data_IF_440239113973
#
_entry.id   IF_440239113973
#
_cell.length_a   1.000
_cell.length_b   1.000
_cell.length_c   1.000
_cell.angle_alpha   90.00
_cell.angle_beta   90.00
_cell.angle_gamma   90.00
#
_symmetry.space_group_name_H-M   'P 1'
#
loop_
_entity.id
_entity.type
_entity.pdbx_description
1 polymer ?
#
# COMPACT_ATOMS: atom_id res chain seq x y z
N UNK A 1 -1.29 -10.31 21.74
CA UNK A 1 -1.25 -9.51 20.42
C UNK A 1 -0.85 -8.44 19.81
N UNK A 2 -0.09 -8.14 19.38
CA UNK A 2 0.39 -6.72 18.99
C UNK A 2 -1.17 -6.23 18.09
N UNK A 3 -1.65 -5.52 18.69
CA UNK A 3 -2.42 -4.17 17.68
C UNK A 3 -1.88 -4.00 16.46
N UNK A 4 -2.43 -4.73 15.37
CA UNK A 4 -1.88 -4.31 14.10
C UNK A 4 -1.81 -2.55 14.13
N UNK A 5 -0.69 -2.23 14.03
CA UNK A 5 -0.99 -0.47 13.83
C UNK A 5 -1.39 -0.75 12.38
N UNK A 6 -2.19 0.51 12.30
CA UNK A 6 -3.39 0.67 11.19
C UNK A 6 -2.53 1.51 10.14
N UNK A 7 -1.66 0.77 9.45
CA UNK A 7 -1.43 1.68 8.16
C UNK A 7 -2.38 2.19 7.06
N UNK A 8 -2.11 3.47 6.92
CA UNK A 8 -2.91 4.39 5.77
C UNK A 8 -2.45 4.88 4.71
N UNK A 9 -2.76 5.22 3.23
CA UNK A 9 -2.34 5.10 2.56
C UNK A 9 -2.39 6.62 2.59
N UNK A 10 -1.26 7.80 2.36
CA UNK A 10 -1.91 9.14 1.84
C UNK A 10 -1.53 9.43 0.42
N UNK A 11 -0.25 8.94 -0.09
CA UNK A 11 -0.06 9.28 -1.81
C UNK A 11 0.53 8.20 -2.68
N UNK A 12 0.13 8.24 -3.52
CA UNK A 12 0.63 7.41 -4.50
C UNK A 12 1.22 8.02 -5.88
N UNK A 13 2.90 7.61 -6.27
CA UNK A 13 3.24 8.44 -7.12
C UNK A 13 3.74 7.66 -8.47
N UNK A 14 3.40 7.24 -9.87
CA UNK A 14 4.22 6.52 -11.12
C UNK A 14 4.71 7.57 -11.67
N UNK A 15 5.47 6.83 -12.68
CA UNK A 15 6.09 7.22 -13.82
C UNK A 15 6.44 6.32 -14.82
N UNK A 16 5.94 6.18 -16.03
CA UNK A 16 6.24 5.43 -16.92
C UNK A 16 6.24 3.83 -16.68
N UNK A 17 4.34 4.22 -16.59
CA UNK A 17 3.92 2.45 -15.80
C UNK A 17 2.36 2.43 -16.57
N UNK A 18 2.44 1.26 -16.98
CA UNK A 18 0.97 1.14 -18.03
C UNK A 18 0.83 1.98 -18.84
N UNK A 19 -0.28 2.63 -18.65
CA UNK A 19 -1.06 3.83 -19.60
C UNK A 19 -0.70 5.09 -19.13
N UNK A 20 0.76 5.48 -17.91
CA UNK A 20 0.57 6.07 -17.79
C UNK A 20 2.49 6.53 -18.23
N UNK A 21 2.57 7.44 -19.19
CA UNK A 21 4.18 8.04 -19.45
C UNK A 21 4.81 9.13 -18.53
N UNK A 22 4.07 10.07 -18.41
CA UNK A 22 4.31 10.89 -17.26
C UNK A 22 3.96 10.89 -15.90
N UNK A 23 4.85 11.55 -14.88
CA UNK A 23 4.22 11.33 -13.59
C UNK A 23 2.44 11.44 -13.38
N UNK A 24 2.35 10.78 -12.76
CA UNK A 24 0.64 11.05 -11.87
C UNK A 24 1.03 11.48 -10.42
N UNK A 25 0.20 11.87 -9.74
CA UNK A 25 0.17 12.01 -8.14
C UNK A 25 -1.00 11.81 -7.63
N UNK A 26 -1.32 10.57 -6.71
CA UNK A 26 -3.03 10.22 -6.72
C UNK A 26 -3.17 10.93 -4.61
N UNK A 27 -3.46 11.76 -4.32
CA UNK A 27 -3.35 12.02 -2.85
C UNK A 27 -5.14 11.99 -2.33
N UNK A 28 -4.14 11.37 -0.62
CA UNK A 28 -5.32 11.28 0.16
C UNK A 28 -6.04 12.07 1.15
N UNK A 29 -5.06 13.64 0.70
CA UNK A 29 -4.93 14.50 2.15
C UNK A 29 -5.92 15.41 2.05
N UNK A 30 -6.57 15.30 3.01
CA UNK A 30 -7.60 15.77 3.33
C UNK A 30 -7.34 17.59 3.40
N UNK A 31 -8.04 18.45 2.34
CA UNK A 31 -8.38 19.76 2.27
C UNK A 31 -9.13 20.59 3.69
N UNK A 32 -8.15 20.86 4.97
CA UNK A 32 -9.19 21.62 5.66
C UNK A 32 -9.70 22.45 5.48
N UNK A 33 -9.61 23.12 4.14
CA UNK A 33 -10.63 24.41 4.24
C UNK A 33 -11.87 23.81 3.83
N UNK A 34 -12.06 22.95 3.19
CA UNK A 34 -13.75 22.70 3.45
C UNK A 34 -14.10 21.75 4.45
N UNK A 35 -14.60 22.47 5.05
CA UNK A 35 -15.83 21.68 6.09
C UNK A 35 -16.69 21.10 5.96
N UNK A 36 -16.94 20.51 4.75
CA UNK A 36 -18.04 19.51 4.57
C UNK A 36 -17.38 18.59 4.20
N UNK A 37 -18.46 17.39 4.73
CA UNK A 37 -17.76 15.67 4.42
C UNK A 37 -16.70 15.34 6.13
N UNK A 38 -16.61 16.00 6.97
CA UNK A 38 -15.39 16.05 8.09
C UNK A 38 -16.01 14.46 8.70
N UNK A 39 -16.32 13.90 8.58
CA UNK A 39 -16.64 12.33 8.92
C UNK A 39 -15.61 11.42 7.82
N UNK A 40 -15.74 12.38 6.78
CA UNK A 40 -14.79 11.89 5.84
C UNK A 40 -12.86 11.92 6.02
N UNK A 41 -12.87 12.35 6.62
CA UNK A 41 -11.49 12.95 7.19
C UNK A 41 -11.10 11.98 8.71
N UNK A 42 -9.66 10.96 8.39
CA UNK A 42 -8.94 10.37 9.55
C UNK A 42 -8.28 11.34 10.42
N UNK A 43 -8.29 11.77 11.69
CA UNK A 43 -7.12 12.85 12.20
C UNK A 43 -5.93 12.03 12.80
N UNK A 44 -4.83 11.55 12.64
CA UNK A 44 -4.21 11.30 13.30
C UNK A 44 -2.47 11.75 13.54
N UNK A 45 -2.42 11.71 15.26
CA UNK A 45 -1.22 12.97 14.91
C UNK A 45 -1.79 14.48 14.45
N UNK A 46 -0.78 14.91 14.07
CA UNK A 46 -0.81 15.85 12.64
C UNK A 46 -1.25 15.99 11.30
N UNK A 47 -1.43 14.75 11.20
CA UNK A 47 -2.19 14.57 9.82
C UNK A 47 -4.01 14.19 9.22
N UNK A 48 -4.04 14.77 8.47
CA UNK A 48 -5.46 14.54 7.82
C UNK A 48 -5.91 13.98 6.92
N UNK A 49 -6.37 12.71 7.53
CA UNK A 49 -5.91 12.01 5.59
C UNK A 49 -7.94 11.63 5.15
N UNK A 50 -8.15 11.81 4.19
CA UNK A 50 -9.15 11.52 3.46
C UNK A 50 -9.58 9.42 3.87
N UNK A 51 -10.82 9.02 4.56
CA UNK A 51 -10.54 7.30 4.38
C UNK A 51 -11.39 7.17 3.18
N UNK A 52 -11.97 7.71 1.84
CA UNK A 52 -12.58 7.28 0.92
C UNK A 52 -12.33 8.30 -0.02
N UNK A 53 -11.57 8.21 -0.89
CA UNK A 53 -11.67 8.61 -2.44
C UNK A 53 -12.36 8.12 -3.67
N UNK A 54 -12.91 8.21 -4.66
CA UNK A 54 -13.37 7.81 -5.77
C UNK A 54 -12.64 8.38 -7.15
N UNK A 55 -12.44 7.75 -8.33
CA UNK A 55 -11.31 7.86 -9.00
C UNK A 55 -12.65 7.89 -10.46
N UNK A 56 -12.58 8.56 -10.68
CA UNK A 56 -14.15 9.02 -12.15
C UNK A 56 -13.00 9.16 -13.34
N UNK A 57 -13.64 8.86 -14.50
CA UNK A 57 -13.43 9.33 -15.92
C UNK A 57 -14.04 8.25 -17.51
N UNK A 58 -13.64 8.34 -18.40
CA UNK A 58 -13.89 7.56 -19.47
C UNK A 58 -13.58 6.19 -19.73
N UNK A 59 -13.62 5.06 -20.25
CA UNK A 59 -13.51 4.24 -20.67
C UNK A 59 -11.84 4.41 -20.80
N UNK A 60 -10.70 3.72 -20.87
CA UNK A 60 -9.91 3.57 -21.23
C UNK A 60 -8.43 5.21 -20.82
N UNK A 61 -8.82 5.42 -19.39
CA UNK A 61 -8.34 6.50 -18.94
C UNK A 61 -7.60 6.17 -18.04
N UNK A 62 -7.33 5.37 -17.88
CA UNK A 62 -6.23 4.74 -17.02
C UNK A 62 -6.62 3.87 -15.28
N UNK A 63 -7.97 4.41 -15.54
CA UNK A 63 -8.45 4.18 -13.92
C UNK A 63 -8.32 2.25 -13.73
N UNK A 64 -8.12 1.82 -14.32
CA UNK A 64 -7.49 0.07 -14.03
C UNK A 64 -6.29 0.15 -13.69
N UNK A 65 -5.41 0.73 -14.75
CA UNK A 65 -3.77 0.91 -14.62
C UNK A 65 -3.29 1.33 -13.43
N UNK A 66 -4.34 2.65 -13.06
CA UNK A 66 -3.90 3.02 -11.22
C UNK A 66 -4.07 1.88 -10.37
N UNK A 67 -4.77 1.21 -10.34
CA UNK A 67 -5.56 0.31 -9.39
C UNK A 67 -3.80 -1.48 -9.33
N UNK A 68 -3.78 -1.47 -10.57
CA UNK A 68 -2.75 -1.88 -11.55
C UNK A 68 -1.44 -1.78 -10.61
N UNK A 69 -1.08 -0.51 -10.82
CA UNK A 69 0.65 -0.17 -10.10
C UNK A 69 0.46 -0.13 -8.44
N UNK A 70 -1.22 0.36 -7.85
CA UNK A 70 -0.68 -0.19 -6.52
C UNK A 70 -0.44 -1.38 -6.20
N UNK A 71 -0.93 -2.54 -6.68
CA UNK A 71 -0.95 -3.87 -6.75
C UNK A 71 0.52 -4.09 -6.93
N UNK A 72 0.99 -3.76 -8.04
CA UNK A 72 2.46 -3.94 -8.16
C UNK A 72 3.37 -3.14 -6.68
N UNK A 73 3.01 -2.21 -6.49
CA UNK A 73 3.71 -1.61 -5.29
C UNK A 73 3.75 -2.73 -4.20
N UNK A 74 2.37 -3.47 -4.35
CA UNK A 74 2.10 -4.21 -2.74
C UNK A 74 2.91 -5.54 -3.00
N UNK A 75 3.41 -6.13 -4.32
CA UNK A 75 3.59 -7.26 -4.58
C UNK A 75 4.69 -6.93 -4.52
N UNK A 76 5.90 -5.90 -4.68
CA UNK A 76 7.08 -5.84 -4.75
C UNK A 76 7.45 -5.79 -3.51
N UNK A 77 6.77 -5.05 -2.50
CA UNK A 77 6.93 -4.89 -1.14
C UNK A 77 6.92 -6.41 -0.61
N UNK A 78 6.29 -7.16 -1.23
CA UNK A 78 5.80 -8.33 0.13
C UNK A 78 7.34 -9.14 -1.10
N UNK A 79 7.38 -8.83 -1.96
CA UNK A 79 8.47 -9.94 -2.78
C UNK A 79 7.64 -11.39 -3.29
N UNK A 80 6.59 -10.67 -4.12
CA UNK A 80 5.87 -11.75 -4.77
C UNK A 80 6.09 -11.47 -6.32
N UNK A 81 5.79 -12.05 -7.11
CA UNK A 81 5.87 -11.79 -8.78
C UNK A 81 4.82 -10.84 -9.02
N UNK A 82 5.71 -9.51 -9.20
CA UNK A 82 4.77 -8.51 -10.07
C UNK A 82 4.62 -8.30 -11.82
N UNK A 83 3.76 -7.95 -12.13
CA UNK A 83 3.54 -7.87 -13.30
C UNK A 83 3.36 -6.49 -14.25
N UNK A 84 4.52 -5.11 -13.46
CA UNK A 84 4.96 -4.12 -13.80
C UNK A 84 5.42 -4.17 -15.15
N UNK A 85 4.85 -3.24 -15.99
CA UNK A 85 4.95 -2.93 -17.70
C UNK A 85 5.49 -1.49 -17.46
N UNK A 86 6.58 -0.91 -18.34
CA UNK A 86 6.87 0.31 -18.95
C UNK A 86 5.37 0.55 -19.10
N UNK A 87 5.14 1.99 -20.06
CA UNK A 87 4.35 2.49 -21.09
C UNK A 87 4.94 2.15 -22.23
N UNK A 88 3.96 1.59 -23.50
CA UNK A 88 4.33 1.19 -24.16
C UNK A 88 4.99 2.22 -25.38
N UNK A 89 4.15 3.34 -24.91
CA UNK A 89 4.69 4.24 -25.80
C UNK A 89 6.21 5.15 -25.67
N UNK A 90 6.62 4.71 -24.56
CA UNK A 90 7.93 5.75 -23.78
C UNK A 90 9.04 4.43 -24.24
N UNK A 91 10.14 5.59 -25.24
CA UNK A 91 11.74 4.87 -25.06
C UNK A 91 12.21 4.21 -23.70
N UNK A 92 11.71 5.09 -22.41
CA UNK A 92 12.51 4.71 -21.19
C UNK A 92 11.64 3.19 -20.52
N UNK A 93 12.29 2.50 -20.33
CA UNK A 93 12.37 1.14 -19.60
C UNK A 93 12.06 1.70 -18.25
N UNK A 94 12.46 2.36 -17.79
CA UNK A 94 12.38 2.55 -15.90
C UNK A 94 11.00 3.03 -15.36
N UNK A 95 10.36 2.26 -14.80
CA UNK A 95 9.02 2.26 -14.23
C UNK A 95 9.75 3.12 -12.63
N UNK A 96 8.83 4.27 -12.50
CA UNK A 96 9.01 5.00 -10.94
C UNK A 96 8.03 4.74 -10.57
N UNK A 97 8.19 4.22 -8.98
CA UNK A 97 6.79 4.05 -8.22
C UNK A 97 7.35 4.77 -6.71
N UNK A 98 6.36 5.26 -6.28
CA UNK A 98 6.34 5.43 -4.71
C UNK A 98 4.82 5.77 -3.98
N UNK A 99 5.44 5.35 -2.73
CA UNK A 99 4.10 5.53 -2.14
C UNK A 99 4.48 6.54 -0.43
N UNK A 100 3.69 7.51 0.27
CA UNK A 100 3.66 7.73 1.09
C UNK A 100 2.74 7.10 2.15
N UNK A 101 2.46 6.75 3.37
CA UNK A 101 1.72 6.29 3.80
C UNK A 101 2.07 6.56 5.61
N UNK A 102 0.82 6.34 6.35
CA UNK A 102 0.76 6.30 7.87
C UNK A 102 0.96 5.22 8.36
N UNK A 103 2.19 4.67 9.49
CA UNK A 103 2.20 3.28 10.28
C UNK A 103 2.09 3.84 11.52
N UNK A 104 1.37 3.32 12.23
CA UNK A 104 1.54 3.88 14.12
C UNK A 104 1.83 5.20 14.13
N UNK A 105 1.16 5.93 13.91
CA UNK A 105 1.18 7.45 13.90
C UNK A 105 2.30 8.03 12.74
N UNK A 106 3.21 7.33 12.43
CA UNK A 106 4.67 7.82 11.74
C UNK A 106 4.18 7.95 10.11
N UNK A 107 4.88 9.31 9.74
CA UNK A 107 4.68 9.28 8.41
C UNK A 107 6.24 8.76 7.42
N UNK A 108 6.23 8.29 6.70
CA UNK A 108 7.24 7.24 5.40
C UNK A 108 6.76 7.72 4.25
N UNK A 109 7.52 7.52 3.96
CA UNK A 109 7.69 7.48 2.07
C UNK A 109 8.55 6.28 1.64
N UNK A 110 8.23 5.72 0.97
CA UNK A 110 9.05 4.75 -0.06
C UNK A 110 9.35 4.96 -1.85
N UNK A 111 10.17 5.10 -2.29
CA UNK A 111 10.25 5.14 -3.35
C UNK A 111 11.27 4.30 -3.86
N UNK A 112 10.62 3.73 -5.33
CA UNK A 112 11.74 2.91 -6.30
C UNK A 112 11.62 2.92 -7.62
N UNK A 113 12.67 2.77 -8.42
CA UNK A 113 13.05 2.76 -9.88
C UNK A 113 13.58 1.36 -10.33
N UNK A 114 12.46 0.82 -10.93
CA UNK A 114 12.73 -0.56 -11.80
C UNK A 114 12.86 -0.42 -13.29
N UNK A 115 14.06 -1.42 -13.73
CA UNK A 115 14.09 -1.09 -15.53
C UNK A 115 13.38 -2.86 -15.60
N UNK A 116 12.39 -2.33 -16.21
CA UNK A 116 11.47 -3.79 -16.48
C UNK A 116 13.03 -4.48 -18.40
N UNK A 117 13.63 -3.36 -18.24
CA UNK A 117 13.89 -4.59 -19.78
C UNK A 117 15.43 -5.13 -19.03
N UNK A 118 16.01 -4.69 -18.58
CA UNK A 118 16.94 -5.17 -17.56
C UNK A 118 16.73 -5.91 -16.08
N UNK A 119 15.38 -5.99 -15.78
CA UNK A 119 14.79 -6.73 -14.37
C UNK A 119 15.72 -5.84 -13.38
N UNK A 120 15.97 -4.99 -12.84
CA UNK A 120 17.12 -4.15 -12.42
C UNK A 120 16.57 -3.03 -11.11
N UNK A 121 16.19 -2.86 -9.76
CA UNK A 121 16.17 -1.96 -9.21
C UNK A 121 17.08 -1.29 -8.77
N UNK A 122 17.42 -0.22 -9.94
CA UNK A 122 18.37 1.01 -9.70
C UNK A 122 18.53 2.45 -8.46
N UNK A 123 17.01 2.32 -8.08
CA UNK A 123 16.93 3.28 -7.32
C UNK A 123 16.06 2.59 -6.37
N UNK A 124 16.37 2.98 -4.80
CA UNK A 124 15.84 2.60 -3.63
C UNK A 124 16.05 3.65 -2.72
N UNK A 125 14.98 4.56 -2.01
CA UNK A 125 15.02 5.17 -0.87
C UNK A 125 13.60 5.09 -0.23
N UNK A 126 13.99 5.18 1.17
CA UNK A 126 12.91 5.26 2.63
C UNK A 126 13.22 6.38 3.20
N UNK A 127 12.15 7.08 3.51
CA UNK A 127 12.81 8.58 4.53
C UNK A 127 11.27 8.42 5.67
N UNK A 128 11.38 8.74 6.73
CA UNK A 128 10.99 9.58 7.64
C UNK A 128 10.27 10.94 7.24
N UNK A 129 8.81 10.88 7.20
CA UNK A 129 8.30 11.98 7.36
C UNK A 129 8.27 12.83 8.43
N UNK A 130 8.67 13.96 9.70
CA UNK A 130 8.59 14.97 10.48
C UNK A 130 7.87 15.92 9.85
N UNK A 131 7.23 16.19 11.13
CA UNK A 131 6.28 17.80 11.37
C UNK A 131 7.10 18.63 12.37
N UNK A 132 7.12 19.72 12.19
CA UNK A 132 8.07 20.59 13.24
C UNK A 132 6.17 21.25 13.56
N UNK A 133 6.69 22.14 15.27
CA UNK A 133 5.38 22.81 15.25
C UNK A 133 4.94 23.94 14.53
N UNK A 134 5.40 24.38 13.34
CA UNK A 134 4.73 24.90 12.42
C UNK A 134 4.05 24.37 11.49
N UNK A 135 4.32 22.77 11.25
CA UNK A 135 3.83 22.45 10.05
C UNK A 135 4.66 22.04 9.36
N UNK A 136 5.70 22.56 9.03
CA UNK A 136 6.98 22.44 7.99
C UNK A 136 7.10 20.50 8.08
N UNK A 137 7.07 19.98 6.86
CA UNK A 137 7.83 18.83 6.40
C UNK A 137 9.44 18.56 6.36
N UNK A 138 9.75 17.80 7.45
CA UNK A 138 11.45 17.29 6.98
C UNK A 138 11.27 15.65 6.56
N UNK A 139 12.36 15.59 5.47
CA UNK A 139 12.60 14.43 5.48
C UNK A 139 14.11 13.60 6.19
N UNK A 140 13.54 12.74 6.95
CA UNK A 140 15.28 11.29 7.70
C UNK A 140 15.34 10.74 6.79
N UNK A 141 16.18 10.52 5.44
CA UNK A 141 16.63 9.08 5.35
C UNK A 141 17.22 8.45 5.94
N UNK A 142 16.44 7.48 5.84
CA UNK A 142 16.90 6.11 6.65
C UNK A 142 17.94 5.07 5.56
N UNK A 143 17.35 5.39 4.05
CA UNK A 143 18.23 4.53 3.41
C UNK A 143 17.66 4.95 1.72
N UNK A 144 19.31 5.30 1.40
CA UNK A 144 18.94 5.23 -0.27
C UNK A 144 19.94 4.38 -1.29
N UNK A 145 19.74 4.07 -2.12
CA UNK A 145 20.61 3.27 -2.56
C UNK A 145 20.09 4.16 -4.31
N UNK A 146 20.89 4.73 -4.96
CA UNK A 146 21.33 5.07 -6.38
C UNK A 146 22.31 4.89 -7.03
N UNK A 147 21.80 3.19 -8.24
CA UNK A 147 23.00 2.84 -9.01
C UNK A 147 23.35 3.47 -9.99
N UNK A 148 22.30 4.74 -10.31
CA UNK A 148 22.74 5.56 -11.18
C UNK A 148 23.96 6.61 -11.15
N UNK A 149 23.54 7.03 -9.44
CA UNK A 149 24.51 8.43 -9.50
C UNK A 149 26.20 7.45 -8.28
N UNK A 150 25.69 6.27 -7.66
CA UNK A 150 26.38 5.70 -6.87
C UNK A 150 26.56 6.07 -5.97
N UNK A 151 25.56 6.72 -5.20
CA UNK A 151 25.04 7.12 -3.80
C UNK A 151 23.82 6.07 -3.16
N UNK A 152 24.97 5.70 -2.13
CA UNK A 152 24.75 4.63 -0.78
C UNK A 152 24.52 5.36 0.42
N UNK A 153 23.44 5.29 1.43
CA UNK A 153 22.98 6.08 2.51
C UNK A 153 22.32 4.71 2.58
N UNK A 154 23.01 4.66 4.16
CA UNK A 154 21.92 4.15 5.12
C UNK A 154 21.97 4.56 6.77
N UNK A 155 20.87 4.96 7.82
CA UNK A 155 21.00 5.17 8.82
C UNK A 155 21.89 4.78 10.09
N UNK A 156 22.07 3.65 9.58
CA UNK A 156 23.30 2.04 10.25
C UNK A 156 24.25 2.44 9.36
N UNK A 157 25.43 2.85 9.70
CA UNK A 157 26.31 3.87 8.92
C UNK A 157 27.49 2.21 8.28
N UNK A 158 27.54 0.86 9.19
CA UNK A 158 28.14 0.04 9.26
C UNK A 158 27.56 -0.75 7.54
N UNK A 159 26.52 -0.44 7.29
CA UNK A 159 26.35 -1.24 5.93
C UNK A 159 26.43 -0.28 4.54
N UNK A 160 26.37 1.44 4.90
CA UNK A 160 26.74 1.89 4.00
C UNK A 160 27.72 1.35 3.12
N UNK A 161 29.15 1.10 3.23
CA UNK A 161 29.74 0.34 2.89
C UNK A 161 29.59 -0.78 1.82
N UNK A 162 28.61 -1.86 2.37
CA UNK A 162 28.02 -3.24 2.16
C UNK A 162 26.91 -2.58 1.44
N UNK A 163 26.29 -1.70 0.82
CA UNK A 163 25.61 -1.46 0.21
C UNK A 163 26.02 -1.77 -1.33
N UNK A 164 27.07 -0.87 -1.57
CA UNK A 164 27.86 -0.59 -2.69
C UNK A 164 28.23 -1.94 -3.60
N UNK A 165 28.26 -3.35 -2.92
CA UNK A 165 28.63 -4.38 -3.46
C UNK A 165 27.49 -5.44 -3.09
N UNK A 166 25.93 -4.70 -3.03
CA UNK A 166 25.14 -5.65 -3.26
C UNK A 166 24.69 -5.63 -4.83
N UNK A 167 23.92 -6.56 -5.47
CA UNK A 167 23.37 -6.97 -6.75
C UNK A 167 22.59 -6.21 -6.98
N UNK A 168 22.63 -5.32 -8.01
CA UNK A 168 21.49 -4.53 -8.83
C UNK A 168 20.20 -4.45 -8.87
N UNK A 169 20.13 -6.11 -8.91
CA UNK A 169 18.49 -6.74 -9.45
C UNK A 169 17.73 -6.55 -8.18
N UNK A 170 17.89 -6.57 -6.91
CA UNK A 170 17.59 -6.72 -6.09
C UNK A 170 16.93 -5.73 -5.25
N UNK A 171 15.47 -5.51 -4.60
CA UNK A 171 15.81 -4.21 -2.91
C UNK A 171 16.44 -4.45 -1.40
N UNK A 172 16.44 -3.73 -1.54
CA UNK A 172 17.67 -4.04 0.07
C UNK A 172 16.74 -4.90 1.05
N UNK A 173 15.46 -3.98 1.06
CA UNK A 173 14.57 -4.97 1.57
C UNK A 173 14.05 -6.46 1.87
N UNK A 174 14.73 -7.32 0.15
CA UNK A 174 14.71 -8.45 0.19
C UNK A 174 15.93 -9.35 0.33
N UNK A 175 17.01 -8.25 0.69
CA UNK A 175 18.63 -9.40 1.04
C UNK A 175 18.12 -10.55 2.37
N UNK A 176 18.93 -11.65 1.65
CA UNK A 176 18.81 -12.76 2.45
C UNK A 176 19.25 -12.28 4.34
N UNK A 177 20.12 -11.44 4.17
CA UNK A 177 20.46 -11.43 5.92
C UNK A 177 20.05 -10.10 6.29
N UNK A 178 19.01 -9.71 5.97
CA UNK A 178 18.29 -7.77 6.21
C UNK A 178 17.89 -8.15 7.81
N UNK A 179 17.82 -9.25 8.04
CA UNK A 179 17.28 -9.37 9.82
C UNK A 179 18.83 -8.97 10.36
N UNK A 180 20.10 -9.44 10.30
CA UNK A 180 21.59 -8.99 10.94
C UNK A 180 21.52 -7.56 11.19
N UNK A 181 20.42 -6.35 9.85
CA UNK A 181 20.67 -4.84 10.09
C UNK A 181 19.45 -4.29 10.55
N UNK A 182 19.56 -3.89 11.83
CA UNK A 182 18.58 -3.23 12.96
C UNK A 182 17.69 -2.64 11.75
N UNK A 183 18.16 -1.36 11.28
CA UNK A 183 17.57 -0.47 10.10
C UNK A 183 17.08 -1.46 8.99
N UNK A 184 17.25 -2.13 7.96
CA UNK A 184 16.84 -2.46 7.15
C UNK A 184 15.98 -3.55 8.03
N UNK A 185 15.61 -4.37 9.08
CA UNK A 185 14.55 -5.26 9.27
C UNK A 185 13.63 -4.27 9.79
N UNK A 186 13.54 -3.04 10.49
CA UNK A 186 12.81 -2.48 10.89
C UNK A 186 11.89 -1.46 9.31
N UNK A 187 12.64 -1.15 8.65
CA UNK A 187 12.14 -0.31 7.04
C UNK A 187 11.40 -1.83 6.66
N UNK A 188 12.18 -3.47 6.75
CA UNK A 188 11.25 -3.85 6.02
C UNK A 188 9.54 -4.31 6.91
N UNK A 189 9.87 -4.92 8.17
CA UNK A 189 8.64 -4.35 9.07
C UNK A 189 7.56 -3.26 8.84
N UNK A 190 7.98 -2.38 8.45
CA UNK A 190 7.27 -1.12 8.68
C UNK A 190 6.32 -1.48 7.24
N UNK A 191 7.52 -1.54 6.00
CA UNK A 191 6.88 -1.51 4.54
C UNK A 191 5.79 -3.43 4.58
N UNK A 192 5.99 -4.42 5.08
CA UNK A 192 5.18 -5.41 5.15
C UNK A 192 4.06 -4.97 5.63
N UNK A 193 4.02 -4.80 6.79
CA UNK A 193 2.35 -4.24 7.90
C UNK A 193 1.77 -3.27 6.83
N UNK A 194 2.73 -1.85 5.93
CA UNK A 194 1.71 -1.41 5.27
C UNK A 194 0.96 -1.91 3.96
N UNK A 195 2.03 -2.79 3.05
CA UNK A 195 1.72 -4.06 2.07
C UNK A 195 0.60 -4.73 2.63
N UNK A 196 0.48 -5.59 3.75
CA UNK A 196 -0.50 -6.31 3.82
C UNK A 196 -2.12 -6.11 4.65
N UNK A 197 -1.81 -4.70 4.57
CA UNK A 197 -2.64 -3.89 4.51
C UNK A 197 -3.78 -3.44 3.46
N UNK A 198 -2.54 -3.88 2.48
CA UNK A 198 -3.51 -3.12 1.20
C UNK A 198 -4.24 -4.20 0.89
N UNK A 199 -6.09 -4.48 0.32
CA UNK A 199 -6.85 -4.92 -0.11
C UNK A 199 -6.84 -4.70 -2.07
N UNK A 200 -7.12 -5.72 -2.89
CA UNK A 200 -7.26 -5.16 -3.93
C UNK A 200 -8.47 -5.79 -4.42
N UNK A 201 -9.34 -5.94 -4.11
CA UNK A 201 -10.93 -6.00 -4.70
C UNK A 201 -11.10 -5.77 -6.06
N UNK A 202 -11.85 -7.29 -6.63
CA UNK A 202 -11.82 -7.09 -7.79
C UNK A 202 -13.48 -8.26 -8.40
N UNK A 203 -13.75 -7.96 -9.42
CA UNK A 203 -14.84 -9.07 -9.68
C UNK A 203 -14.78 -10.75 -9.37
N UNK A 204 -13.47 -11.27 -9.92
CA UNK A 204 -13.12 -12.19 -9.74
C UNK A 204 -12.08 -12.28 -8.43
N UNK A 205 -11.51 -11.35 -7.56
CA UNK A 205 -10.97 -11.91 -6.40
C UNK A 205 -11.98 -10.99 -5.14
N UNK A 206 -13.29 -11.43 -5.02
CA UNK A 206 -13.75 -10.80 -3.47
C UNK A 206 -13.36 -11.58 -2.52
N UNK A 207 -12.83 -11.18 -1.15
CA UNK A 207 -12.29 -11.22 -0.35
C UNK A 207 -13.50 -11.99 0.89
N UNK A 208 -14.52 -13.05 0.37
CA UNK A 208 -15.26 -13.31 1.09
C UNK A 208 -15.00 -14.01 2.69
N UNK A 209 -13.85 -14.99 2.17
CA UNK A 209 -13.68 -15.54 3.67
C UNK A 209 -13.00 -14.94 4.78
N UNK A 210 -12.15 -13.78 4.06
CA UNK A 210 -12.31 -12.86 5.23
C UNK A 210 -13.12 -11.94 6.13
N UNK A 211 -13.84 -11.33 5.32
CA UNK A 211 -15.29 -11.14 5.96
C UNK A 211 -15.88 -11.90 6.62
N UNK A 212 -16.35 -13.38 6.44
CA UNK A 212 -16.62 -14.09 7.08
C UNK A 212 -15.98 -14.39 8.38
N UNK A 213 -14.47 -14.58 8.18
CA UNK A 213 -13.68 -15.07 9.53
C UNK A 213 -13.81 -13.46 10.22
N UNK A 214 -14.11 -12.15 9.98
CA UNK A 214 -14.26 -11.09 10.72
C UNK A 214 -15.41 -11.11 11.38
N UNK A 215 -16.64 -11.87 10.66
CA UNK A 215 -18.08 -11.66 11.14
C UNK A 215 -18.41 -12.64 12.28
N UNK A 216 -16.97 -14.49 12.22
CA UNK A 216 -17.44 -15.31 13.35
C UNK A 216 -16.92 -14.94 14.24
N UNK A 217 -16.01 -13.71 14.42
CA UNK A 217 -14.62 -13.02 15.61
C UNK A 217 -15.75 -12.21 16.51
N UNK A 218 -16.30 -11.41 16.10
CA UNK A 218 -16.74 -10.05 16.29
C UNK A 218 -18.25 -9.78 16.41
N UNK A 219 -19.60 -10.08 16.89
CA UNK A 219 -20.68 -10.12 17.15
C UNK A 219 -21.50 -9.04 16.21
N UNK A 220 -20.29 -7.64 17.13
CA UNK A 220 -20.62 -6.26 16.95
C UNK A 220 -20.17 -5.90 15.29
N UNK A 221 -19.37 -6.82 14.44
CA UNK A 221 -19.70 -6.34 13.34
C UNK A 221 -20.50 -7.43 12.26
N UNK A 222 -20.73 -8.54 12.94
CA UNK A 222 -22.23 -9.02 12.28
C UNK A 222 -22.89 -7.96 12.15
N UNK A 223 -23.61 -7.67 13.35
CA UNK A 223 -24.81 -6.36 13.32
C UNK A 223 -24.63 -5.21 12.34
N UNK A 224 -23.06 -4.44 12.47
CA UNK A 224 -22.83 -3.62 11.22
C UNK A 224 -23.12 -4.07 9.97
N UNK A 225 -22.68 -5.22 9.66
CA UNK A 225 -23.02 -5.83 8.23
C UNK A 225 -24.30 -5.97 7.69
N UNK A 226 -25.23 -6.53 8.74
CA UNK A 226 -26.53 -6.92 8.49
C UNK A 226 -27.33 -5.85 8.31
N UNK A 227 -26.91 -4.43 9.17
CA UNK A 227 -27.54 -3.22 9.33
C UNK A 227 -26.79 -2.56 7.80
N UNK A 228 -25.83 -2.53 7.32
CA UNK A 228 -25.84 -2.15 5.81
C UNK A 228 -25.84 -2.70 5.07
N UNK A 229 -26.59 -3.99 5.10
CA UNK A 229 -26.98 -4.83 3.84
C UNK A 229 -28.23 -4.66 3.62
N UNK A 230 -28.98 -4.37 5.01
CA UNK A 230 -30.24 -3.51 4.98
C UNK A 230 -30.75 -2.30 4.16
N UNK A 231 -29.66 -1.79 5.14
CA UNK A 231 -29.68 -0.44 4.08
C UNK A 231 -29.37 0.16 2.49
N UNK A 232 -28.64 -1.54 1.93
CA UNK A 232 -28.30 -0.94 0.51
C UNK A 232 -29.23 -1.80 -0.61
N UNK A 233 -30.63 -1.62 -0.13
CA UNK A 233 -31.98 -1.73 -0.84
C UNK A 233 -31.72 -3.25 -1.45
N UNK A 234 -31.42 -4.06 -0.82
CA UNK A 234 -31.62 -5.55 -1.63
C UNK A 234 -32.40 -5.96 -1.15
N UNK A 235 -33.43 -5.66 -0.54
CA UNK A 235 -34.86 -6.26 0.34
C UNK A 235 -34.40 -7.51 0.72
N UNK A 236 -33.59 -7.55 1.44
CA UNK A 236 -32.52 -8.55 2.55
C UNK A 236 -33.50 -8.15 3.92
N UNK A 237 -34.50 -8.73 4.53
CA UNK A 237 -34.54 -9.01 5.81
C UNK A 237 -34.03 -9.37 7.25
N UNK A 238 -32.64 -10.30 6.87
CA UNK A 238 -31.92 -10.53 7.62
C UNK A 238 -31.09 -11.35 6.95
N UNK A 239 -29.78 -11.36 7.37
CA UNK A 239 -28.55 -12.10 6.85
C UNK A 239 -27.60 -12.44 8.27
N UNK A 240 -27.66 -14.29 8.10
CA UNK A 240 -26.40 -14.88 8.96
C UNK A 240 -25.46 -15.64 8.24
N UNK A 241 -24.35 -16.03 9.08
CA UNK A 241 -23.56 -17.33 8.69
C UNK A 241 -23.46 -18.40 9.51
N UNK A 242 -24.08 -19.40 8.24
CA UNK A 242 -24.29 -20.60 8.36
C UNK A 242 -23.05 -21.61 8.41
N UNK A 243 -22.36 -22.35 9.31
CA UNK A 243 -21.61 -23.53 8.70
C UNK A 243 -22.11 -24.52 8.42
N UNK A 244 -21.98 -25.02 6.65
CA UNK A 244 -22.35 -25.75 5.98
C UNK A 244 -21.74 -27.22 6.37
N UNK A 245 -20.58 -27.05 7.18
CA UNK A 245 -20.48 -28.73 7.65
C UNK A 245 -20.93 -29.20 8.75
N UNK A 246 -22.05 -28.56 9.30
CA UNK A 246 -22.57 -28.76 10.39
C UNK A 246 -24.65 -28.81 9.74
N UNK A 247 -24.73 -29.14 8.37
CA UNK A 247 -26.31 -29.19 8.22
C UNK A 247 -26.57 -30.74 8.12
N UNK A 248 -27.08 -30.70 9.06
CA UNK A 248 -27.69 -32.22 9.15
C UNK A 248 -29.30 -32.25 8.25
N UNK A 249 -29.26 -32.65 6.79
CA UNK A 249 -30.37 -32.49 6.19
C UNK A 249 -31.33 -33.84 6.72
N UNK A 250 -31.94 -33.60 8.02
CA UNK A 250 -33.40 -34.66 8.16
C UNK A 250 -34.44 -34.48 7.12
N UNK A 251 -33.95 -35.69 6.35
CA UNK A 251 -35.20 -35.97 4.85
C UNK A 251 -36.20 -36.37 6.49
N UNK A 252 -37.53 -35.68 6.57
CA UNK A 252 -38.77 -35.98 7.13
C UNK A 252 -39.23 -37.09 5.75
N UNK A 253 -39.38 -38.17 6.35
CA UNK A 253 -40.24 -39.45 5.66
C UNK A 253 -41.33 -38.77 5.41
#
# INVERSE_FOLDING_TARGET
MNKAENAMLIDVQVKNCFSFEEQINFSMKADMRNKKFGSNVHKESNFNILKVAGIYGPNNSGKTCFVKCIRCIKSIILNEKSDLQSNLFSKNQICELGVTFLNGGRKFKYDFKFNVKSEDYIYEKFVEITKDQYGNESEDDWLVKDNVNNIYHCKEQDIASALSIVASNNLLIHLVDVNKFKTLSEIKRILISFASNIDIINMNNIPIQKTIDLMKNKNELQSKVVDFIKNADLYLDDFKYVNIDKIVINKKK
#
